data_IF_941830224878
#
_entry.id   IF_941830224878
#
_cell.length_a   1.000
_cell.length_b   1.000
_cell.length_c   1.000
_cell.angle_alpha   90.00
_cell.angle_beta   90.00
_cell.angle_gamma   90.00
#
_symmetry.space_group_name_H-M   'P 1'
#
loop_
_entity.id
_entity.type
_entity.pdbx_description
1 polymer ?
#
# COMPACT_ATOMS: atom_id res chain seq x y z
N UNK A 1 18.98 -34.41 -67.80
CA UNK A 1 18.93 -34.23 -66.35
C UNK A 1 18.07 -32.62 -66.45
N UNK A 2 17.83 -33.03 -64.46
CA UNK A 2 16.69 -31.85 -64.01
C UNK A 2 15.11 -32.50 -64.33
N UNK A 3 14.24 -32.60 -63.04
CA UNK A 3 14.53 -33.06 -61.54
C UNK A 3 13.17 -32.97 -61.42
N UNK A 4 12.90 -34.09 -60.66
CA UNK A 4 11.77 -34.53 -59.71
C UNK A 4 11.36 -33.71 -58.32
N UNK A 5 10.08 -33.08 -58.71
CA UNK A 5 9.62 -32.03 -57.31
C UNK A 5 8.47 -32.73 -56.78
N UNK A 6 8.75 -33.50 -55.79
CA UNK A 6 7.58 -33.73 -55.09
C UNK A 6 6.97 -32.73 -53.86
N UNK A 7 6.30 -32.65 -54.35
CA UNK A 7 5.34 -31.51 -53.35
C UNK A 7 4.76 -32.38 -52.43
N UNK A 8 5.26 -32.24 -50.92
CA UNK A 8 4.80 -32.96 -50.03
C UNK A 8 4.13 -31.64 -49.28
N UNK A 9 2.73 -32.13 -49.53
CA UNK A 9 1.67 -31.03 -48.24
C UNK A 9 1.76 -31.61 -46.79
N UNK A 10 2.27 -30.03 -46.52
CA UNK A 10 3.17 -29.80 -45.14
C UNK A 10 1.18 -29.47 -44.31
N UNK A 11 0.81 -30.31 -43.22
CA UNK A 11 -0.34 -29.95 -42.27
C UNK A 11 -0.05 -29.04 -41.63
N UNK A 12 -0.21 -27.63 -41.47
CA UNK A 12 0.35 -26.80 -40.41
C UNK A 12 -1.06 -26.53 -39.34
N UNK A 13 -0.92 -27.25 -38.34
CA UNK A 13 -1.81 -27.77 -37.10
C UNK A 13 -1.54 -25.85 -36.47
N UNK A 14 -2.79 -25.57 -36.70
CA UNK A 14 -2.33 -23.78 -35.76
C UNK A 14 -3.28 -24.23 -34.71
N UNK A 15 -2.21 -24.58 -33.53
CA UNK A 15 -2.95 -24.74 -31.96
C UNK A 15 -3.28 -23.11 -32.11
N UNK A 16 -4.54 -22.85 -31.80
CA UNK A 16 -5.19 -21.59 -31.42
C UNK A 16 -4.73 -21.78 -29.87
N UNK A 17 -4.27 -20.70 -29.58
CA UNK A 17 -3.76 -20.26 -27.98
C UNK A 17 -5.44 -19.95 -27.30
N UNK A 18 -5.80 -21.09 -26.65
CA UNK A 18 -7.18 -20.47 -26.18
C UNK A 18 -6.59 -19.06 -25.19
N UNK A 19 -7.35 -17.91 -25.82
CA UNK A 19 -7.37 -17.02 -25.02
C UNK A 19 -8.29 -17.50 -23.65
N UNK A 20 -7.22 -17.72 -22.52
CA UNK A 20 -8.42 -17.56 -21.01
C UNK A 20 -9.05 -16.51 -20.86
N UNK A 21 -10.65 -16.70 -21.27
CA UNK A 21 -10.93 -15.31 -21.20
C UNK A 21 -10.92 -15.24 -19.78
N UNK A 22 -11.79 -13.65 -19.16
CA UNK A 22 -11.46 -13.55 -17.58
C UNK A 22 -12.12 -14.48 -16.95
N UNK A 23 -11.25 -15.29 -16.33
CA UNK A 23 -11.61 -16.30 -14.98
C UNK A 23 -12.55 -15.26 -14.13
N UNK A 24 -14.06 -16.07 -14.11
CA UNK A 24 -14.46 -14.67 -12.48
C UNK A 24 -13.93 -15.23 -11.84
N UNK A 25 -13.51 -13.78 -10.99
CA UNK A 25 -12.65 -13.47 -10.22
C UNK A 25 -13.34 -13.28 -8.39
N UNK A 26 -13.04 -13.41 -7.56
CA UNK A 26 -13.22 -13.42 -6.51
C UNK A 26 -12.79 -12.35 -5.61
N UNK A 27 -13.39 -12.09 -4.28
CA UNK A 27 -13.25 -10.92 -3.32
C UNK A 27 -12.75 -11.25 -1.92
N UNK A 28 -12.46 -10.67 -1.50
CA UNK A 28 -12.11 -11.13 -0.34
C UNK A 28 -11.89 -9.54 0.93
N UNK A 29 -12.73 -9.97 1.89
CA UNK A 29 -13.64 -8.59 2.15
C UNK A 29 -13.24 -8.55 3.87
N UNK A 30 -13.36 -7.62 4.72
CA UNK A 30 -13.62 -8.05 6.44
C UNK A 30 -12.98 -6.75 6.97
N UNK A 31 -12.91 -6.75 8.20
CA UNK A 31 -12.52 -5.65 8.73
C UNK A 31 -11.42 -6.30 9.85
N UNK A 32 -10.59 -5.26 10.06
CA UNK A 32 -9.14 -5.73 11.37
C UNK A 32 -9.68 -4.60 12.24
N UNK A 33 -9.61 -5.41 13.45
CA UNK A 33 -9.69 -4.96 14.85
C UNK A 33 -8.92 -5.12 15.59
N UNK A 34 -8.32 -4.83 17.02
CA UNK A 34 -7.21 -4.64 17.85
C UNK A 34 -7.86 -5.57 19.26
N UNK A 35 -7.11 -6.34 19.82
CA UNK A 35 -6.80 -6.48 21.13
C UNK A 35 -5.52 -5.42 22.01
N UNK A 36 -5.51 -5.36 23.24
CA UNK A 36 -4.77 -4.95 24.17
C UNK A 36 -4.65 -3.41 24.22
N UNK A 37 -4.52 -2.53 24.57
CA UNK A 37 -3.76 -1.05 24.85
C UNK A 37 -3.39 -0.22 23.71
N UNK A 38 -3.73 0.08 22.80
CA UNK A 38 -2.88 1.01 21.95
C UNK A 38 -2.30 2.29 22.31
N UNK A 39 -1.34 2.74 21.91
CA UNK A 39 -0.36 3.87 22.33
C UNK A 39 -1.50 4.86 21.95
N UNK A 40 -1.25 5.85 22.89
CA UNK A 40 -2.28 6.87 23.16
C UNK A 40 -1.57 8.16 22.54
N UNK A 41 -3.04 8.49 21.45
CA UNK A 41 -2.37 10.04 20.49
C UNK A 41 -1.99 11.22 21.45
N UNK A 42 -1.09 11.25 20.93
CA UNK A 42 -0.78 12.47 21.73
C UNK A 42 -0.94 13.91 20.73
N UNK A 43 -1.60 15.11 21.28
CA UNK A 43 -1.54 16.37 20.62
C UNK A 43 -0.43 16.84 19.85
N UNK A 44 0.01 17.41 18.78
CA UNK A 44 1.07 17.24 18.17
C UNK A 44 1.30 19.34 18.56
N UNK A 45 1.97 19.74 18.77
CA UNK A 45 2.72 20.91 19.29
C UNK A 45 2.98 20.94 17.66
N UNK A 46 1.75 22.53 17.04
CA UNK A 46 2.65 22.80 15.95
C UNK A 46 2.95 24.05 15.60
N UNK A 47 2.82 24.97 17.10
CA UNK A 47 3.14 26.60 17.17
C UNK A 47 3.92 27.15 17.08
N UNK A 48 5.09 26.43 16.39
CA UNK A 48 6.32 26.97 15.92
C UNK A 48 6.04 27.53 14.09
N UNK A 49 4.74 26.65 13.16
CA UNK A 49 4.56 26.88 11.81
C UNK A 49 3.18 26.77 11.81
N UNK A 50 3.23 28.72 12.55
CA UNK A 50 1.62 28.91 12.51
C UNK A 50 0.57 28.77 11.17
N UNK A 51 1.19 28.57 9.59
CA UNK A 51 0.10 28.50 8.69
C UNK A 51 -0.29 26.93 8.16
N UNK A 52 0.86 26.04 9.49
CA UNK A 52 0.07 24.60 9.62
C UNK A 52 -1.19 24.45 10.84
N UNK A 53 -1.05 25.25 11.64
CA UNK A 53 -2.38 25.67 12.54
C UNK A 53 -3.11 26.47 12.15
N UNK A 54 -3.19 27.55 11.10
CA UNK A 54 -4.49 27.44 10.50
C UNK A 54 -4.78 26.83 9.28
N UNK A 55 -4.23 25.57 9.25
CA UNK A 55 -4.93 24.62 8.44
C UNK A 55 -5.59 23.05 8.91
N UNK A 56 -5.52 23.44 10.39
CA UNK A 56 -6.47 22.68 10.85
C UNK A 56 -7.19 23.19 12.10
N UNK A 57 -8.70 23.30 11.63
CA UNK A 57 -9.87 23.33 12.30
C UNK A 57 -9.85 23.09 13.86
N UNK A 58 -9.49 21.77 13.78
CA UNK A 58 -9.02 21.24 15.14
C UNK A 58 -7.78 20.54 15.75
N UNK A 59 -7.13 20.50 16.92
CA UNK A 59 -5.91 19.81 17.11
C UNK A 59 -5.81 18.72 16.37
N UNK A 60 -4.67 18.61 15.78
CA UNK A 60 -4.64 16.87 15.29
C UNK A 60 -3.45 16.45 15.87
N UNK A 61 -4.08 15.10 16.31
CA UNK A 61 -2.75 14.16 17.18
C UNK A 61 -1.81 13.20 16.33
N UNK A 62 -1.06 12.64 17.26
CA UNK A 62 -0.07 11.46 16.51
C UNK A 62 -0.73 10.30 15.95
N UNK A 63 -0.43 9.49 14.77
CA UNK A 63 -1.27 8.63 13.75
C UNK A 63 -0.22 7.18 14.00
N UNK A 64 -0.15 7.15 15.01
CA UNK A 64 0.65 5.86 15.41
C UNK A 64 -0.80 4.61 15.71
N UNK A 65 -1.41 5.19 16.26
CA UNK A 65 -2.53 4.02 16.61
C UNK A 65 -4.01 4.55 16.41
N UNK A 66 -4.38 4.71 15.17
CA UNK A 66 -5.67 5.42 14.54
C UNK A 66 -6.84 4.60 14.57
N UNK A 67 -7.70 3.91 16.05
CA UNK A 67 -8.68 3.58 16.42
C UNK A 67 -9.82 4.17 16.04
N UNK A 68 -10.97 3.48 16.15
CA UNK A 68 -12.17 3.50 15.97
C UNK A 68 -13.34 2.69 16.89
N UNK A 69 -14.65 3.13 17.15
CA UNK A 69 -15.33 2.27 17.24
C UNK A 69 -15.19 1.03 17.21
N UNK A 70 -16.04 0.04 18.01
CA UNK A 70 -15.41 -2.08 17.65
C UNK A 70 -14.16 -2.17 17.56
N UNK A 71 -13.00 -1.41 18.26
CA UNK A 71 -11.88 -1.59 17.80
C UNK A 71 -11.08 -1.55 16.66
N UNK A 72 -11.76 -1.12 15.97
CA UNK A 72 -11.55 -0.40 14.42
C UNK A 72 -10.15 -0.31 14.60
N UNK A 73 -9.25 -0.63 13.29
CA UNK A 73 -7.93 -0.06 13.26
C UNK A 73 -7.91 0.37 12.03
N UNK A 74 -7.68 1.99 11.67
CA UNK A 74 -7.18 2.69 10.36
C UNK A 74 -5.50 2.46 10.05
N UNK A 75 -5.20 2.97 8.81
CA UNK A 75 -4.00 2.49 8.40
C UNK A 75 -3.15 1.26 8.11
N UNK A 76 -4.15 0.25 8.44
CA UNK A 76 -3.59 -1.25 8.39
C UNK A 76 -3.90 -1.53 7.01
N UNK A 77 -2.44 -2.13 6.29
CA UNK A 77 -2.34 -2.91 4.74
C UNK A 77 -2.68 -4.33 4.97
N UNK A 78 -3.80 -4.50 4.26
CA UNK A 78 -4.09 -5.74 3.80
C UNK A 78 -3.92 -6.42 2.45
N UNK A 79 -2.99 -7.44 2.46
CA UNK A 79 -2.73 -7.49 0.92
C UNK A 79 -2.23 -9.48 1.01
N UNK A 80 -2.32 -9.74 -0.32
CA UNK A 80 -2.28 -11.23 -0.60
C UNK A 80 -0.12 -11.30 -0.54
N UNK A 81 0.05 -11.69 0.77
CA UNK A 81 1.80 -12.35 0.72
C UNK A 81 2.23 -13.76 -0.06
N UNK A 82 1.12 -14.43 -0.75
CA UNK A 82 1.35 -15.67 -1.64
C UNK A 82 0.14 -16.29 -2.13
N UNK A 83 0.64 -16.94 -3.17
CA UNK A 83 -0.55 -17.97 -3.93
C UNK A 83 -0.95 -16.63 -5.50
N UNK A 84 -0.84 -15.22 -4.94
CA UNK A 84 -0.70 -14.30 -6.70
C UNK A 84 0.11 -14.65 -7.43
N UNK A 85 -0.20 -14.74 -8.82
CA UNK A 85 0.60 -14.69 -9.42
C UNK A 85 0.91 -13.38 -9.97
N UNK A 86 1.13 -12.62 -9.86
CA UNK A 86 1.54 -11.00 -9.88
C UNK A 86 0.70 -10.71 -11.01
N UNK A 87 1.05 -9.08 -10.96
CA UNK A 87 0.63 -8.23 -12.86
C UNK A 87 1.32 -7.39 -12.72
N UNK A 88 2.17 -6.95 -13.61
CA UNK A 88 2.61 -5.64 -14.13
C UNK A 88 2.18 -4.87 -12.63
N UNK A 89 3.10 -3.84 -12.98
CA UNK A 89 3.16 -2.59 -12.19
C UNK A 89 2.14 -1.83 -12.39
N UNK A 90 1.18 -1.52 -11.71
CA UNK A 90 0.04 -0.48 -12.44
C UNK A 90 0.82 1.21 -12.49
N UNK A 91 0.15 1.64 -13.92
CA UNK A 91 0.53 2.81 -14.30
C UNK A 91 -0.10 4.35 -13.55
N UNK A 92 -1.04 4.08 -13.09
CA UNK A 92 -1.12 4.99 -12.17
C UNK A 92 -0.05 5.29 -11.07
N UNK A 93 -0.15 7.21 -10.78
CA UNK A 93 0.81 7.61 -10.19
C UNK A 93 0.53 7.15 -8.66
N UNK A 94 1.12 6.85 -7.90
CA UNK A 94 0.71 6.91 -6.10
C UNK A 94 1.03 8.35 -5.99
N UNK A 95 0.45 8.82 -5.30
CA UNK A 95 0.74 10.61 -5.08
C UNK A 95 0.20 10.18 -3.03
N UNK A 96 1.64 11.42 -2.84
CA UNK A 96 1.56 11.54 -1.30
C UNK A 96 2.34 13.38 -1.37
N UNK A 97 1.54 13.70 -0.19
CA UNK A 97 2.08 14.92 0.53
C UNK A 97 2.68 15.14 1.53
N UNK A 98 2.61 16.49 1.40
CA UNK A 98 3.20 17.41 2.79
C UNK A 98 2.28 18.74 2.75
N UNK A 99 1.55 18.47 3.77
CA UNK A 99 -0.19 19.25 3.81
C UNK A 99 0.14 19.47 5.07
N UNK A 100 -0.46 20.54 5.45
CA UNK A 100 -0.77 21.16 6.88
C UNK A 100 0.37 20.73 7.96
N UNK A 101 1.85 20.70 7.77
CA UNK A 101 2.95 19.96 8.95
C UNK A 101 2.71 18.27 8.73
N UNK A 102 1.72 17.30 7.89
CA UNK A 102 1.53 15.77 8.23
C UNK A 102 2.01 15.62 6.76
N UNK A 103 2.38 14.46 6.69
CA UNK A 103 2.14 13.93 5.78
C UNK A 103 0.89 12.87 5.12
N UNK A 104 0.59 12.69 4.05
CA UNK A 104 -0.83 12.30 3.65
C UNK A 104 -0.97 11.49 2.11
N UNK A 105 -1.27 10.33 2.37
CA UNK A 105 -1.32 9.70 3.45
C UNK A 105 -0.49 9.81 4.18
N UNK A 106 -1.02 8.72 5.37
CA UNK A 106 -0.08 8.13 6.60
C UNK A 106 0.05 6.65 6.03
N UNK A 107 0.46 6.29 5.66
CA UNK A 107 0.73 5.26 4.51
C UNK A 107 0.11 5.16 3.17
N UNK A 108 1.02 5.04 2.69
CA UNK A 108 0.74 4.90 1.35
C UNK A 108 1.47 3.45 0.56
N UNK A 109 0.26 2.84 0.09
CA UNK A 109 0.94 1.53 -0.05
C UNK A 109 0.87 1.41 -1.81
N UNK A 110 1.87 0.74 -2.13
CA UNK A 110 2.37 0.61 -4.24
C UNK A 110 2.79 -0.62 -4.25
N UNK A 111 2.69 -0.67 -5.55
CA UNK A 111 2.92 -2.26 -6.26
C UNK A 111 4.63 -1.88 -6.40
N UNK A 112 5.82 -2.48 -6.45
CA UNK A 112 7.01 -2.82 -6.87
C UNK A 112 7.02 -2.02 -8.41
N UNK A 113 8.07 -0.94 -8.52
CA UNK A 113 7.79 0.08 -9.70
C UNK A 113 6.71 0.75 -10.34
N UNK A 114 5.80 0.93 -9.81
CA UNK A 114 4.65 1.37 -9.25
C UNK A 114 4.70 3.03 -9.22
N UNK A 115 4.75 4.01 -10.26
CA UNK A 115 5.36 5.43 -10.07
C UNK A 115 4.67 6.15 -8.84
N UNK A 116 5.65 6.95 -7.61
CA UNK A 116 5.58 7.73 -6.79
C UNK A 116 5.29 8.98 -7.22
N UNK A 117 4.45 9.96 -7.10
CA UNK A 117 5.19 11.50 -6.73
C UNK A 117 5.12 11.97 -5.44
N UNK A 118 5.52 12.65 -5.20
CA UNK A 118 5.45 13.66 -3.49
C UNK A 118 5.83 14.73 -3.57
N UNK A 119 4.83 15.01 -3.18
CA UNK A 119 4.26 16.74 -3.26
C UNK A 119 4.71 17.63 -2.14
N UNK A 120 4.72 18.39 -1.89
CA UNK A 120 4.87 19.54 -0.85
C UNK A 120 3.73 20.61 -1.20
N UNK A 121 2.54 20.33 -0.60
CA UNK A 121 1.69 21.83 -0.71
C UNK A 121 1.45 22.97 -0.12
N UNK A 122 2.53 22.81 1.44
CA UNK A 122 2.96 23.59 2.72
C UNK A 122 3.56 24.74 1.80
N UNK A 123 3.45 26.01 2.67
CA UNK A 123 3.98 26.82 2.35
C UNK A 123 5.77 27.36 2.56
N UNK A 124 5.72 26.20 3.52
CA UNK A 124 7.40 26.39 3.75
C UNK A 124 8.30 24.59 3.62
N UNK A 125 9.42 24.95 3.67
CA UNK A 125 9.76 23.74 3.43
C UNK A 125 10.15 22.39 4.35
N UNK A 126 10.11 21.27 3.80
CA UNK A 126 10.15 20.12 4.40
C UNK A 126 10.85 19.07 3.55
N UNK A 127 11.31 17.93 4.14
CA UNK A 127 12.01 16.48 3.40
C UNK A 127 11.42 15.53 3.61
N UNK A 128 11.49 14.57 2.53
CA UNK A 128 11.10 13.03 2.75
C UNK A 128 11.94 12.69 2.57
N UNK A 129 12.13 11.66 4.08
CA UNK A 129 13.45 10.60 4.24
C UNK A 129 13.08 9.15 4.60
N UNK A 130 12.91 8.38 3.29
CA UNK A 130 12.52 6.91 3.64
C UNK A 130 13.45 6.26 4.34
N UNK A 131 13.33 5.87 5.51
CA UNK A 131 14.31 4.86 5.88
C UNK A 131 14.40 3.35 4.90
N UNK A 132 14.82 3.46 4.20
CA UNK A 132 14.81 2.29 3.39
C UNK A 132 15.83 1.35 3.76
N UNK A 133 15.77 -0.13 3.87
CA UNK A 133 16.83 -1.38 4.41
C UNK A 133 17.21 -2.17 3.26
N UNK A 134 16.28 -2.64 2.65
CA UNK A 134 16.52 -3.23 1.63
C UNK A 134 16.46 -1.75 -0.01
N UNK A 135 15.66 -1.12 -0.38
CA UNK A 135 15.86 -0.43 -1.28
C UNK A 135 16.60 0.73 -0.63
N UNK A 136 17.80 1.72 -1.54
CA UNK A 136 18.15 2.74 -1.45
C UNK A 136 17.59 3.52 -0.40
N UNK A 137 18.26 3.97 0.51
CA UNK A 137 18.07 5.03 1.57
C UNK A 137 17.97 5.98 0.62
N UNK A 138 17.06 7.21 1.04
CA UNK A 138 17.26 8.89 0.78
C UNK A 138 16.96 9.90 1.51
N UNK A 139 16.98 10.75 1.44
CA UNK A 139 17.03 11.91 2.32
C UNK A 139 16.85 13.20 0.95
N UNK A 140 15.36 13.73 0.84
CA UNK A 140 15.63 15.22 -0.11
C UNK A 140 14.32 16.08 0.28
N UNK A 141 15.38 17.50 0.21
CA UNK A 141 14.26 18.41 1.31
C UNK A 141 13.80 18.97 -0.15
N UNK A 142 11.98 19.58 0.08
CA UNK A 142 11.42 19.73 -0.90
C UNK A 142 10.64 21.44 0.00
N UNK A 143 11.26 22.28 -1.16
CA UNK A 143 10.69 23.70 -1.05
C UNK A 143 9.47 23.94 -1.43
N UNK A 144 8.58 24.81 -0.62
CA UNK A 144 7.89 25.42 -1.42
C UNK A 144 7.81 25.81 -3.40
N UNK A 145 6.88 24.88 -3.45
CA UNK A 145 6.97 25.08 -5.30
C UNK A 145 7.84 24.17 -6.09
N UNK A 146 8.20 23.57 -5.06
CA UNK A 146 9.30 22.57 -5.85
C UNK A 146 8.86 21.57 -6.95
N UNK A 147 9.49 21.25 -8.00
CA UNK A 147 8.47 20.22 -8.68
C UNK A 147 8.28 18.78 -7.66
N UNK A 148 7.31 18.28 -7.97
CA UNK A 148 7.25 16.99 -7.61
C UNK A 148 8.34 16.00 -7.27
N UNK A 149 8.78 15.46 -6.35
CA UNK A 149 9.70 14.25 -6.26
C UNK A 149 8.99 13.11 -6.94
N UNK A 150 9.99 12.34 -7.82
CA UNK A 150 9.26 11.51 -8.59
C UNK A 150 10.11 10.22 -8.45
N UNK A 151 9.50 9.25 -8.23
CA UNK A 151 10.46 7.98 -7.98
C UNK A 151 9.81 6.78 -7.97
N UNK A 152 10.10 5.77 -8.30
CA UNK A 152 9.93 3.64 -7.89
C UNK A 152 10.69 3.62 -6.73
N UNK A 153 10.44 2.34 -6.49
CA UNK A 153 10.62 1.16 -5.34
C UNK A 153 11.08 -0.36 -6.22
N UNK A 154 12.04 -0.90 -6.10
CA UNK A 154 12.52 -1.74 -6.76
C UNK A 154 12.16 -3.07 -6.22
N UNK A 155 12.22 -3.27 -4.84
CA UNK A 155 11.77 -4.21 -3.85
C UNK A 155 10.70 -4.24 -3.07
N UNK A 156 9.69 -5.51 -2.89
CA UNK A 156 8.89 -5.00 -1.59
C UNK A 156 9.72 -4.65 -0.28
N UNK A 157 9.22 -3.75 0.63
CA UNK A 157 9.95 -3.39 1.27
C UNK A 157 8.27 -2.46 2.43
N UNK A 158 8.39 -2.87 3.87
CA UNK A 158 7.78 -1.39 4.51
C UNK A 158 8.65 -0.54 4.97
N UNK A 159 8.54 1.24 4.30
CA UNK A 159 10.02 1.76 4.97
C UNK A 159 8.89 2.91 5.63
N UNK A 160 9.66 3.08 6.73
CA UNK A 160 8.96 4.10 7.99
C UNK A 160 9.50 5.35 6.75
N UNK A 161 8.74 6.51 7.03
CA UNK A 161 9.28 7.93 6.58
C UNK A 161 9.20 8.64 7.56
N UNK A 162 9.86 9.79 7.53
CA UNK A 162 10.04 10.88 8.65
C UNK A 162 10.48 12.30 7.63
N UNK A 163 10.18 13.14 8.33
CA UNK A 163 10.76 14.55 8.28
C UNK A 163 12.21 14.76 9.43
N UNK A 164 12.90 15.47 8.27
CA UNK A 164 14.25 15.70 9.81
C UNK A 164 13.64 17.30 10.38
N UNK A 165 12.95 17.71 9.50
CA UNK A 165 12.65 19.44 10.27
C UNK A 165 11.81 19.24 10.75
N UNK A 166 10.22 18.45 10.81
CA UNK A 166 9.35 18.76 11.99
C UNK A 166 9.13 16.79 12.11
N UNK A 167 9.78 17.09 13.63
CA UNK A 167 10.02 15.49 14.44
C UNK A 167 8.79 14.54 14.60
N UNK A 168 7.32 15.35 14.49
CA UNK A 168 6.12 14.48 14.56
C UNK A 168 6.03 14.34 12.89
N UNK A 169 6.22 14.58 12.01
CA UNK A 169 5.80 14.15 10.46
C UNK A 169 6.41 12.50 10.04
N UNK A 170 5.46 11.82 10.38
CA UNK A 170 5.84 10.94 9.83
C UNK A 170 5.08 9.38 9.32
N UNK A 171 5.30 8.78 8.69
CA UNK A 171 4.43 8.13 7.54
C UNK A 171 5.13 7.03 7.18
N UNK A 172 5.06 5.80 6.61
CA UNK A 172 5.21 4.88 5.63
C UNK A 172 4.87 4.25 4.35
N UNK A 173 5.73 3.67 3.71
CA UNK A 173 5.34 3.09 2.00
C UNK A 173 5.55 1.71 2.50
N UNK A 174 4.14 1.52 1.76
CA UNK A 174 4.21 -0.66 2.01
C UNK A 174 4.52 -0.46 0.20
N UNK A 175 5.77 -1.16 -0.13
CA UNK A 175 5.88 -1.48 -1.71
C UNK A 175 5.73 -2.46 -1.39
N UNK A 176 4.63 -3.25 -2.35
CA UNK A 176 4.36 -4.59 -2.37
C UNK A 176 4.69 -5.57 -3.77
N UNK A 177 4.65 -6.86 -3.44
CA UNK A 177 4.74 -7.69 -4.48
C UNK A 177 3.54 -7.86 -5.36
N UNK A 178 2.49 -7.37 -5.32
CA UNK A 178 1.40 -8.11 -5.34
C UNK A 178 0.24 -6.46 -5.64
N UNK A 179 -0.49 -6.28 -6.83
CA UNK A 179 -1.82 -5.79 -7.03
C UNK A 179 -2.55 -5.81 -6.25
N UNK A 180 -2.85 -6.92 -5.61
CA UNK A 180 -4.09 -6.95 -4.50
C UNK A 180 -3.52 -6.33 -2.82
N UNK A 181 -4.08 -5.44 -2.74
CA UNK A 181 -4.09 -4.93 -1.56
C UNK A 181 -4.97 -3.72 -1.14
N UNK A 182 -5.20 -3.26 -0.23
CA UNK A 182 -6.16 -2.31 0.78
C UNK A 182 -5.61 -1.77 1.57
N UNK A 183 -5.02 -0.60 2.14
CA UNK A 183 -5.36 0.24 3.47
C UNK A 183 -6.58 0.44 3.88
N UNK A 184 -6.87 -0.05 5.38
CA UNK A 184 -7.79 0.09 5.99
C UNK A 184 -8.17 1.62 6.34
N UNK A 185 -9.90 1.94 6.26
CA UNK A 185 -10.26 3.22 6.55
C UNK A 185 -10.88 3.08 8.28
N UNK A 186 -11.63 3.96 8.17
CA UNK A 186 -11.85 4.80 9.79
C UNK A 186 -12.43 3.12 10.69
N UNK A 187 -13.34 2.59 9.67
CA UNK A 187 -14.23 1.55 10.21
C UNK A 187 -13.12 0.08 10.62
N UNK A 188 -12.04 -0.01 9.79
CA UNK A 188 -11.26 -0.91 9.72
C UNK A 188 -11.57 -1.93 8.53
N UNK A 189 -12.61 -1.15 7.61
CA UNK A 189 -12.73 -2.00 6.82
C UNK A 189 -11.52 -2.43 5.12
N UNK A 190 -12.01 -3.21 4.94
CA UNK A 190 -10.71 -3.83 3.66
C UNK A 190 -11.70 -4.14 2.50
N UNK A 191 -11.09 -4.18 1.48
CA UNK A 191 -11.51 -5.41 0.21
C UNK A 191 -10.29 -5.57 -0.85
N UNK A 192 -10.66 -7.06 -1.60
CA UNK A 192 -9.03 -6.98 -2.10
C UNK A 192 -10.35 -7.93 -3.23
N UNK A 193 -10.29 -7.53 -4.45
CA UNK A 193 -10.91 -7.90 -5.73
C UNK A 193 -9.98 -8.58 -6.49
N UNK A 194 -10.90 -9.14 -7.41
CA UNK A 194 -9.85 -9.63 -8.58
C UNK A 194 -9.26 -10.33 -8.60
N UNK A 195 -9.45 -10.97 -7.67
CA UNK A 195 -8.48 -12.56 -6.79
C UNK A 195 -8.85 -13.99 -8.14
N UNK A 196 -8.20 -14.76 -8.74
CA UNK A 196 -8.75 -15.96 -9.91
C UNK A 196 -8.71 -16.75 -8.79
N UNK A 197 -9.33 -18.51 -9.01
CA UNK A 197 -9.74 -19.09 -7.96
C UNK A 197 -8.49 -19.80 -7.56
N UNK A 198 -7.87 -19.87 -6.23
CA UNK A 198 -6.92 -20.22 -5.83
C UNK A 198 -6.39 -20.43 -4.58
N UNK A 199 -5.72 -20.62 -3.90
CA UNK A 199 -4.97 -20.68 -2.58
C UNK A 199 -3.95 -19.25 -2.18
N UNK A 200 -4.92 -18.82 -1.28
CA UNK A 200 -3.88 -17.53 -0.60
C UNK A 200 -3.67 -16.81 0.55
N UNK A 201 -2.18 -16.53 0.89
CA UNK A 201 -2.22 -16.19 2.32
C UNK A 201 -3.03 -14.76 2.03
N UNK A 202 -3.08 -14.02 3.03
CA UNK A 202 -3.62 -12.84 3.45
C UNK A 202 -2.54 -12.34 4.24
N UNK A 203 -2.69 -11.19 4.56
CA UNK A 203 -1.43 -10.65 5.24
C UNK A 203 -2.02 -9.33 5.85
N UNK A 204 -2.21 -8.98 7.25
CA UNK A 204 -2.51 -7.80 7.53
C UNK A 204 -1.63 -6.67 8.39
N UNK A 205 -0.89 -5.94 7.71
CA UNK A 205 0.38 -5.41 8.94
C UNK A 205 -0.21 -4.06 9.27
N UNK A 206 0.44 -3.88 10.33
CA UNK A 206 0.44 -2.37 11.04
C UNK A 206 1.37 -2.12 11.67
N UNK A 207 1.93 -0.58 11.29
CA UNK A 207 2.95 -0.10 12.32
C UNK A 207 3.37 -0.50 13.34
N UNK A 208 2.58 -0.56 14.32
CA UNK A 208 2.21 -0.32 15.55
C UNK A 208 2.30 -2.08 16.24
N UNK A 209 1.47 -2.52 15.28
CA UNK A 209 0.19 -3.54 16.09
C UNK A 209 0.97 -4.87 15.28
N UNK A 210 2.16 -4.90 14.58
CA UNK A 210 2.66 -6.31 13.90
C UNK A 210 1.56 -6.35 12.42
N UNK A 211 2.12 -7.89 12.26
CA UNK A 211 1.57 -8.64 11.58
C UNK A 211 0.38 -10.15 11.83
N UNK A 212 -1.13 -9.96 11.34
CA UNK A 212 -1.04 -11.68 11.55
C UNK A 212 -1.80 -11.87 9.95
N UNK A 213 -1.22 -13.59 9.39
CA UNK A 213 -1.98 -13.83 8.26
C UNK A 213 -2.58 -14.95 8.56
N UNK A 214 -3.59 -15.11 7.56
CA UNK A 214 -4.40 -16.43 7.50
C UNK A 214 -4.24 -16.62 5.69
N UNK A 215 -4.98 -18.32 5.50
CA UNK A 215 -5.02 -18.84 4.81
C UNK A 215 -6.48 -18.98 3.65
N UNK A 216 -6.55 -18.56 2.87
CA UNK A 216 -7.94 -18.66 1.91
C UNK A 216 -7.97 -18.87 0.53
N UNK A 217 -9.14 -19.90 0.24
CA UNK A 217 -9.32 -20.42 -0.65
C UNK A 217 -10.22 -19.79 -1.44
N UNK A 218 -10.07 -18.94 -2.49
CA UNK A 218 -11.11 -18.38 -3.58
C UNK A 218 -11.36 -19.97 -4.79
N UNK A 219 -12.49 -20.14 -4.85
CA UNK A 219 -13.46 -21.82 -6.39
C UNK A 219 -13.67 -20.62 -7.40
N UNK A 220 -13.88 -19.52 -7.28
CA UNK A 220 -14.71 -18.93 -8.29
C UNK A 220 -14.97 -17.36 -8.55
N UNK A 221 -16.07 -17.22 -8.65
CA UNK A 221 -16.87 -15.68 -8.36
C UNK A 221 -17.67 -16.04 -7.09
N UNK A 222 -16.49 -15.75 -6.15
CA UNK A 222 -17.46 -15.27 -4.54
C UNK A 222 -16.81 -14.45 -3.93
N UNK A 223 -17.71 -13.95 -2.69
CA UNK A 223 -16.93 -13.05 -1.70
C UNK A 223 -16.49 -14.24 -0.25
N UNK A 224 -15.16 -13.92 0.01
CA UNK A 224 -15.10 -14.41 1.31
C UNK A 224 -14.60 -13.19 2.60
N UNK A 225 -15.37 -13.51 3.74
CA UNK A 225 -15.04 -12.49 4.53
C UNK A 225 -13.76 -13.37 6.08
N UNK A 226 -13.20 -12.33 5.41
CA UNK A 226 -12.34 -12.63 6.82
C UNK A 226 -11.72 -11.45 7.61
N UNK A 227 -11.73 -11.85 8.85
CA UNK A 227 -11.65 -10.64 9.74
C UNK A 227 -9.70 -10.57 10.23
N UNK A 228 -9.15 -9.36 10.85
CA UNK A 228 -8.31 -10.09 11.67
C UNK A 228 -7.96 -8.96 12.98
N UNK A 229 -7.57 -9.62 13.73
CA UNK A 229 -7.65 -9.36 15.26
C UNK A 229 -5.83 -8.77 15.70
N UNK A 230 -5.41 -7.79 15.65
CA UNK A 230 -3.91 -7.20 15.61
C UNK A 230 -3.97 -7.09 17.36
N UNK A 231 -2.55 -7.25 17.65
CA UNK A 231 -2.30 -7.75 19.20
C UNK A 231 -1.64 -5.91 19.20
N UNK A 232 -2.93 -4.88 19.87
CA UNK A 232 -1.58 -3.42 20.35
C UNK A 232 -0.49 -3.90 21.68
N UNK A 233 0.94 -3.63 20.92
CA UNK A 233 1.13 -3.59 21.99
C UNK A 233 1.94 -2.57 23.19
N UNK A 234 1.71 -2.68 24.41
CA UNK A 234 1.79 -1.49 24.94
C UNK A 234 3.43 -1.07 25.11
N UNK A 235 3.65 0.44 25.76
CA UNK A 235 5.15 0.53 25.74
C UNK A 235 5.59 0.01 27.04
#
# INVERSE_FOLDING_TARGET
MMLRIFAGSMLVVLVGAAGRGPFPAGTINGKVTYTGTPPKAHPIDMAKEPNCVTQHPTPVSTQDAVTGPGNSVRYVVVYIAAGDQGAPAATDTVHYDQKGCMYIPHVAAMQVHQPLAIFNDDPHSHNIHPLARINPEWNKSQPKGAPPIRTTWEQPEFIAVKCNVHPWMHGYFAVLATPHFSVTDTTGAFMLAGLPPGKYTVTAWHERFGTQSQEVTIGGAETKTVNFVLTAKPY
#
